data_IF_336491091160
#
_entry.id   IF_336491091160
#
_cell.length_a   1.000
_cell.length_b   1.000
_cell.length_c   1.000
_cell.angle_alpha   90.00
_cell.angle_beta   90.00
_cell.angle_gamma   90.00
#
_symmetry.space_group_name_H-M   'P 1'
#
loop_
_entity.id
_entity.type
_entity.pdbx_description
1 polymer ?
#
# COMPACT_ATOMS: atom_id res chain seq x y z
N UNK A 1 -7.51 -47.56 -11.43
CA UNK A 1 -8.31 -47.31 -12.45
C UNK A 1 -9.62 -46.59 -12.05
N UNK A 2 -9.89 -44.98 -11.53
CA UNK A 2 -9.34 -44.30 -12.48
C UNK A 2 -10.19 -44.24 -14.19
N UNK A 3 -10.05 -42.47 -14.18
CA UNK A 3 -10.63 -41.28 -13.82
C UNK A 3 -10.95 -40.53 -14.87
N UNK A 4 -11.05 -39.40 -14.77
CA UNK A 4 -11.46 -38.26 -13.71
C UNK A 4 -12.70 -37.75 -13.58
N UNK A 5 -12.85 -37.10 -12.25
CA UNK A 5 -14.38 -35.66 -11.99
C UNK A 5 -14.22 -34.18 -11.49
N UNK A 6 -15.12 -33.56 -12.19
CA UNK A 6 -15.56 -32.27 -12.30
C UNK A 6 -14.19 -31.26 -12.38
N UNK A 7 -14.67 -30.54 -13.49
CA UNK A 7 -14.09 -28.90 -13.84
C UNK A 7 -14.69 -27.66 -14.15
N UNK A 8 -16.07 -27.92 -14.13
CA UNK A 8 -16.80 -26.96 -14.40
C UNK A 8 -16.87 -25.62 -13.44
N UNK A 9 -17.30 -26.01 -12.12
CA UNK A 9 -16.94 -25.00 -10.80
C UNK A 9 -16.28 -24.32 -10.30
N UNK A 10 -15.16 -25.14 -10.65
CA UNK A 10 -13.60 -24.33 -10.10
C UNK A 10 -12.91 -23.22 -11.48
N UNK A 11 -13.69 -23.13 -12.43
CA UNK A 11 -13.59 -22.20 -13.18
C UNK A 11 -13.93 -20.41 -12.45
N UNK A 12 -15.14 -20.72 -11.97
CA UNK A 12 -15.59 -19.26 -11.31
C UNK A 12 -15.06 -19.25 -10.27
N UNK A 13 -14.49 -19.40 -9.37
CA UNK A 13 -13.70 -19.24 -8.78
C UNK A 13 -12.24 -19.16 -8.58
N UNK A 14 -11.46 -19.51 -9.86
CA UNK A 14 -10.11 -19.22 -10.23
C UNK A 14 -9.86 -17.96 -10.74
N UNK A 15 -11.09 -17.03 -10.94
CA UNK A 15 -10.81 -15.63 -11.29
C UNK A 15 -10.75 -14.78 -9.80
N UNK A 16 -10.34 -15.36 -8.54
CA UNK A 16 -10.11 -14.66 -7.42
C UNK A 16 -8.81 -14.31 -7.91
N UNK A 17 -8.62 -12.97 -8.79
CA UNK A 17 -8.05 -11.23 -8.33
C UNK A 17 -6.64 -11.74 -7.34
N UNK A 18 -5.60 -12.02 -7.96
CA UNK A 18 -4.21 -12.80 -7.44
C UNK A 18 -3.62 -11.63 -6.70
N UNK A 19 -3.58 -10.00 -7.12
CA UNK A 19 -3.40 -8.97 -6.54
C UNK A 19 -3.82 -8.74 -5.24
N UNK A 20 -5.27 -9.18 -5.09
CA UNK A 20 -5.60 -9.25 -3.51
C UNK A 20 -5.47 -10.10 -2.70
N UNK A 21 -5.44 -11.12 -3.37
CA UNK A 21 -5.10 -12.12 -2.52
C UNK A 21 -3.71 -12.63 -1.79
N UNK A 22 -2.67 -11.40 -3.18
CA UNK A 22 -1.30 -11.60 -2.34
C UNK A 22 -1.44 -10.56 -1.70
N UNK A 23 -2.05 -8.93 -1.55
CA UNK A 23 -1.71 -8.32 -0.69
C UNK A 23 -2.37 -8.49 0.66
N UNK A 24 -3.60 -9.64 0.36
CA UNK A 24 -4.08 -10.01 2.02
C UNK A 24 -3.29 -10.80 2.60
N UNK A 25 -2.40 -12.10 1.99
CA UNK A 25 -1.26 -13.05 2.27
C UNK A 25 -0.53 -12.24 3.32
N UNK A 26 0.11 -11.17 2.56
CA UNK A 26 1.23 -10.08 3.16
C UNK A 26 0.77 -9.26 3.68
N UNK A 27 -0.36 -8.65 3.94
CA UNK A 27 -0.73 -8.12 5.76
C UNK A 27 -1.17 -8.85 6.76
N UNK A 28 -1.74 -10.02 6.13
CA UNK A 28 -1.85 -10.80 7.56
C UNK A 28 -1.36 -11.57 8.57
N UNK A 29 0.35 -11.61 7.59
CA UNK A 29 1.41 -11.96 7.91
C UNK A 29 2.54 -11.08 8.73
N UNK A 30 1.82 -9.78 8.54
CA UNK A 30 2.56 -8.18 9.35
C UNK A 30 1.94 -7.44 10.06
N UNK A 31 0.57 -8.33 10.60
CA UNK A 31 -0.33 -7.44 11.98
C UNK A 31 -0.18 -8.95 13.27
N UNK A 32 -0.88 -8.20 14.10
CA UNK A 32 -1.12 -8.71 15.42
C UNK A 32 -2.73 -9.35 15.29
N UNK A 33 -3.82 -8.33 14.63
CA UNK A 33 -4.86 -8.36 14.11
C UNK A 33 -5.53 -9.30 12.62
N UNK A 34 -4.98 -10.15 12.21
CA UNK A 34 -5.53 -10.85 10.74
C UNK A 34 -6.78 -10.42 10.52
N UNK A 35 -7.87 -10.65 11.33
CA UNK A 35 -9.25 -10.13 10.62
C UNK A 35 -9.80 -9.37 10.68
N UNK A 36 -9.20 -7.94 11.10
CA UNK A 36 -9.73 -6.71 10.74
C UNK A 36 -9.06 -6.44 9.48
N UNK A 37 -8.54 -6.99 8.65
CA UNK A 37 -7.83 -6.73 7.40
C UNK A 37 -8.72 -7.37 6.50
N UNK A 38 -9.28 -6.04 5.91
CA UNK A 38 -10.50 -5.94 4.64
C UNK A 38 -9.83 -5.30 3.65
N UNK A 39 -9.67 -6.05 2.61
CA UNK A 39 -9.38 -5.84 1.40
C UNK A 39 -10.61 -5.31 0.46
N UNK A 40 -10.61 -4.17 -0.46
CA UNK A 40 -11.59 -4.02 -1.21
C UNK A 40 -11.18 -3.74 -2.83
N UNK A 41 -11.69 -4.30 -3.75
CA UNK A 41 -10.95 -4.08 -5.04
C UNK A 41 -11.99 -3.78 -5.95
N UNK A 42 -11.79 -2.92 -7.01
CA UNK A 42 -12.36 -1.80 -7.87
C UNK A 42 -11.42 -1.87 -9.46
N UNK A 43 -12.59 -2.14 -10.38
CA UNK A 43 -11.68 -1.95 -11.50
C UNK A 43 -12.28 -0.62 -12.38
N UNK A 44 -11.55 -0.04 -13.09
CA UNK A 44 -11.88 1.67 -13.39
C UNK A 44 -11.03 1.91 -14.73
N UNK A 45 -11.33 2.75 -16.09
CA UNK A 45 -10.59 2.95 -17.21
C UNK A 45 -9.21 2.46 -16.69
N UNK A 46 -8.76 3.06 -15.73
CA UNK A 46 -7.57 3.46 -15.71
C UNK A 46 -6.07 2.22 -14.89
N UNK A 47 -7.08 1.01 -14.52
CA UNK A 47 -6.83 -0.10 -14.57
C UNK A 47 -7.36 -0.60 -13.02
N UNK A 48 -7.05 -0.80 -11.96
CA UNK A 48 -7.19 -1.47 -10.79
C UNK A 48 -6.71 -0.81 -9.11
N UNK A 49 -7.76 -0.13 -8.91
CA UNK A 49 -7.72 0.44 -6.88
C UNK A 49 -7.84 -0.93 -6.25
N UNK A 50 -7.12 -1.17 -5.62
CA UNK A 50 -7.15 -2.26 -4.01
C UNK A 50 -7.08 -1.13 -3.49
N UNK A 51 -7.80 -1.42 -2.06
CA UNK A 51 -8.01 -0.53 -1.10
C UNK A 51 -7.57 -1.63 0.18
N UNK A 52 -7.00 -0.96 1.07
CA UNK A 52 -6.48 -2.01 2.00
C UNK A 52 -7.07 -1.42 3.85
N UNK A 53 -8.49 -1.69 4.46
CA UNK A 53 -8.39 -1.54 6.12
C UNK A 53 -7.72 -2.46 6.50
N UNK A 54 -7.61 -2.13 7.89
CA UNK A 54 -6.99 -2.68 9.16
C UNK A 54 -6.99 -2.03 10.11
N UNK A 55 -6.73 -2.77 11.49
CA UNK A 55 -6.55 -2.15 13.03
C UNK A 55 -5.78 -1.02 12.87
N UNK A 56 -6.55 -0.07 13.29
CA UNK A 56 -5.42 1.07 13.90
C UNK A 56 -3.96 0.50 14.80
N UNK A 57 -3.81 -0.02 15.37
CA UNK A 57 -2.62 -0.55 16.08
C UNK A 57 -1.65 -1.18 14.92
N UNK A 58 -1.74 -1.72 13.75
CA UNK A 58 -1.34 -2.29 13.12
C UNK A 58 -0.92 -1.60 12.08
N UNK A 59 -1.46 0.04 11.68
CA UNK A 59 -1.13 0.46 11.01
C UNK A 59 0.65 1.19 10.73
N UNK A 60 0.92 1.61 12.06
CA UNK A 60 2.39 1.71 12.38
C UNK A 60 3.21 0.65 11.58
N UNK A 61 2.94 -0.57 11.84
CA UNK A 61 3.99 -1.51 10.85
C UNK A 61 3.39 -1.39 9.41
N UNK A 62 2.56 -1.68 8.93
CA UNK A 62 2.41 -1.28 7.48
C UNK A 62 2.59 -0.47 7.14
N UNK A 63 2.53 0.68 7.32
CA UNK A 63 3.04 2.15 6.74
C UNK A 63 4.92 2.00 6.85
N UNK A 64 5.36 1.55 7.82
CA UNK A 64 6.53 1.75 8.34
C UNK A 64 7.19 3.04 8.54
N UNK A 65 8.63 2.87 8.94
CA UNK A 65 9.32 3.73 8.87
C UNK A 65 9.78 4.52 7.63
N UNK A 66 9.06 6.15 7.51
CA UNK A 66 9.31 6.84 6.29
C UNK A 66 8.36 6.62 5.19
N UNK A 67 6.87 5.32 5.75
CA UNK A 67 6.44 4.61 4.03
C UNK A 67 6.73 3.65 3.69
N UNK A 68 8.23 2.74 4.25
CA UNK A 68 8.90 1.90 3.71
C UNK A 68 8.53 0.81 3.12
N UNK A 69 7.63 0.24 4.50
CA UNK A 69 6.66 -0.71 4.33
C UNK A 69 5.68 -0.90 3.04
N UNK A 70 4.83 0.51 3.00
CA UNK A 70 3.50 0.37 2.25
C UNK A 70 4.28 0.61 0.79
N UNK A 71 5.53 1.50 1.12
CA UNK A 71 6.47 1.66 -0.81
C UNK A 71 6.50 0.26 -1.55
N UNK A 72 7.12 -0.57 -0.64
CA UNK A 72 7.62 -1.81 -1.02
C UNK A 72 6.59 -3.01 -1.58
N UNK A 73 5.66 -3.01 -0.65
CA UNK A 73 4.16 -3.54 -0.73
C UNK A 73 3.45 -2.78 -2.20
N UNK A 74 3.52 -1.50 -2.59
CA UNK A 74 3.07 -0.75 -3.84
C UNK A 74 4.56 -1.37 -4.98
N UNK A 75 5.25 -1.91 -4.65
CA UNK A 75 6.46 -2.44 -5.80
C UNK A 75 5.91 -3.65 -6.12
N UNK A 76 5.59 -4.55 -5.16
CA UNK A 76 5.35 -6.31 -5.50
C UNK A 76 4.29 -5.90 -6.22
N UNK A 77 3.13 -5.86 -5.81
CA UNK A 77 1.96 -5.24 -6.06
C UNK A 77 1.74 -4.72 -7.67
N UNK A 78 2.85 -3.46 -8.10
CA UNK A 78 3.24 -3.46 -9.34
C UNK A 78 3.63 -4.47 -10.15
N UNK A 79 4.51 -5.45 -9.58
CA UNK A 79 5.13 -6.62 -9.98
C UNK A 79 4.02 -7.73 -10.77
N UNK A 80 3.42 -8.22 -9.47
CA UNK A 80 1.95 -8.86 -9.75
C UNK A 80 1.08 -8.45 -10.89
N UNK A 81 0.77 -7.27 -10.77
CA UNK A 81 -0.77 -6.63 -11.86
C UNK A 81 0.17 -6.52 -13.26
N UNK A 82 1.21 -6.48 -13.44
CA UNK A 82 2.00 -6.32 -14.48
C UNK A 82 1.94 -7.61 -15.61
N UNK A 83 1.89 -8.82 -14.55
CA UNK A 83 1.85 -9.78 -15.29
C UNK A 83 0.43 -10.68 -15.90
N UNK A 84 -0.53 -9.63 -15.28
CA UNK A 84 -1.92 -9.56 -15.73
C UNK A 84 -2.40 -8.52 -16.93
N UNK A 85 -1.35 -7.40 -16.95
CA UNK A 85 -1.67 -6.34 -17.70
C UNK A 85 -2.20 -5.15 -17.28
N UNK A 86 -2.51 -5.14 -16.22
CA UNK A 86 -3.16 -4.91 -14.74
C UNK A 86 -2.48 -3.89 -14.35
N UNK A 87 -2.67 -1.97 -14.61
CA UNK A 87 -2.29 -1.20 -13.55
C UNK A 87 -2.87 -0.84 -12.15
N UNK A 88 -2.69 -2.05 -11.13
CA UNK A 88 -2.48 -2.11 -9.65
C UNK A 88 -2.43 -0.83 -8.88
N UNK A 89 -2.87 -0.26 -8.24
CA UNK A 89 -2.53 0.81 -7.36
C UNK A 89 -3.15 0.35 -5.73
N UNK A 90 -2.15 0.77 -4.88
CA UNK A 90 -2.89 0.53 -3.35
C UNK A 90 -3.31 1.45 -2.82
N UNK A 91 -4.37 1.90 -1.98
CA UNK A 91 -4.88 3.31 -1.13
C UNK A 91 -4.88 2.10 0.28
N UNK A 92 -4.51 2.95 1.47
CA UNK A 92 -4.64 2.26 2.43
C UNK A 92 -5.92 3.89 3.56
N UNK A 93 -6.84 2.77 3.91
CA UNK A 93 -7.60 3.99 4.52
C UNK A 93 -6.81 4.01 5.96
N UNK A 94 -6.85 5.34 6.28
CA UNK A 94 -6.75 5.50 8.17
C UNK A 94 -8.26 5.39 8.52
N UNK A 95 -8.17 5.03 9.58
CA UNK A 95 -9.30 4.90 10.77
C UNK A 95 -9.63 5.90 11.38
N UNK A 96 -10.99 6.47 11.13
CA UNK A 96 -11.30 7.19 12.00
C UNK A 96 -10.70 7.86 13.64
N UNK A 97 -10.33 9.00 13.69
CA UNK A 97 -9.32 9.19 14.87
C UNK A 97 -7.62 8.75 14.53
N UNK A 98 -7.64 8.60 13.58
CA UNK A 98 -6.13 8.65 12.78
C UNK A 98 -5.36 10.04 13.11
N UNK A 99 -3.74 10.24 13.51
CA UNK A 99 -3.46 11.27 13.75
C UNK A 99 -3.17 11.97 11.89
N UNK A 100 -3.71 12.01 11.06
CA UNK A 100 -3.54 13.26 9.82
C UNK A 100 -2.11 13.26 10.03
N UNK A 101 -1.50 13.93 9.21
CA UNK A 101 0.09 14.27 8.58
C UNK A 101 0.31 15.52 9.85
N UNK A 102 1.15 15.19 11.12
CA UNK A 102 1.83 16.65 11.86
C UNK A 102 2.66 17.02 11.16
N UNK A 103 2.06 18.21 10.79
CA UNK A 103 2.94 18.81 9.55
C UNK A 103 4.30 19.57 10.63
N UNK A 104 5.27 19.03 11.16
CA UNK A 104 6.27 19.20 11.62
C UNK A 104 7.36 20.57 11.09
N UNK A 105 6.40 21.64 11.04
CA UNK A 105 8.17 22.72 10.69
C UNK A 105 8.74 23.12 10.67
N UNK A 106 9.53 23.09 9.64
CA UNK A 106 10.61 23.39 9.36
C UNK A 106 11.05 24.13 8.08
N UNK A 107 10.27 25.39 7.63
CA UNK A 107 11.55 26.29 6.99
C UNK A 107 12.36 26.85 7.90
N UNK A 108 13.44 26.12 7.72
CA UNK A 108 14.82 26.10 8.00
C UNK A 108 15.64 25.85 7.69
N UNK A 109 16.61 26.06 7.01
CA UNK A 109 17.13 26.97 6.27
C UNK A 109 17.76 26.71 4.80
N UNK A 110 17.22 27.77 4.27
CA UNK A 110 18.17 28.50 2.72
C UNK A 110 18.25 29.79 3.15
N UNK A 111 20.06 29.58 3.48
CA UNK A 111 21.00 30.73 3.86
C UNK A 111 21.39 31.46 2.64
N UNK A 112 20.80 32.00 1.66
CA UNK A 112 21.25 32.58 0.54
C UNK A 112 22.56 33.53 1.07
N UNK A 113 23.52 33.60 0.05
CA UNK A 113 24.61 33.41 0.16
C UNK A 113 25.00 34.74 0.78
N UNK A 114 24.26 36.08 0.22
CA UNK A 114 24.25 37.00 0.55
C UNK A 114 24.43 37.44 1.71
N UNK A 115 23.76 37.26 2.75
CA UNK A 115 23.61 37.04 4.44
C UNK A 115 25.18 37.39 4.98
N UNK A 116 26.13 36.31 4.16
CA UNK A 116 27.47 36.21 4.46
C UNK A 116 28.24 37.18 4.14
N UNK A 117 27.96 37.80 3.05
CA UNK A 117 28.44 38.93 2.54
C UNK A 117 28.87 40.15 3.44
N UNK A 118 27.75 40.40 4.18
CA UNK A 118 28.08 41.81 5.28
C UNK A 118 28.83 42.20 5.93
N UNK A 119 29.32 40.87 6.55
CA UNK A 119 30.58 41.24 8.15
C UNK A 119 31.70 41.12 7.46
N UNK A 120 31.73 40.81 6.31
CA UNK A 120 33.30 41.02 5.77
C UNK A 120 33.53 42.90 4.66
N UNK A 121 33.27 43.36 5.49
CA UNK A 121 33.61 44.77 5.06
C UNK A 121 33.70 45.67 6.66
N UNK A 122 35.71 45.37 7.01
CA UNK A 122 36.41 46.27 7.61
C UNK A 122 37.09 46.55 6.18
#
# INVERSE_FOLDING_TARGET
>A
METIQHNGFLCVIKTMQQDQAFLEYVIKALVDNPDAVKTDRKVDEMGVLVTLKVDPQDMGKIIGRNGATAKAIRSLLRVVGIKHNARVNLKIEEPEGGRGPRMGMREDRMRDVDDVVGDLRL
#
